data_IF_538636718613
#
_entry.id   IF_538636718613
#
_cell.length_a   1.000
_cell.length_b   1.000
_cell.length_c   1.000
_cell.angle_alpha   90.00
_cell.angle_beta   90.00
_cell.angle_gamma   90.00
#
_symmetry.space_group_name_H-M   'P 1'
#
loop_
_entity.id
_entity.type
_entity.pdbx_description
1 polymer ?
#
# COMPACT_ATOMS: atom_id res chain seq x y z
N UNK A 1 -39.78 1.49 54.88
CA UNK A 1 -39.19 -0.54 53.76
C UNK A 1 -40.40 -0.26 52.51
N UNK A 2 -41.24 -0.25 52.79
CA UNK A 2 -42.15 -0.41 51.62
C UNK A 2 -42.15 0.69 50.12
N UNK A 3 -41.87 2.27 50.77
CA UNK A 3 -42.19 3.01 49.60
C UNK A 3 -40.33 3.06 48.99
N UNK A 4 -39.63 3.08 49.46
CA UNK A 4 -38.23 2.72 48.50
C UNK A 4 -38.39 1.19 48.20
N UNK A 5 -38.73 0.15 48.15
CA UNK A 5 -39.19 -1.08 47.46
C UNK A 5 -40.02 -1.06 46.01
N UNK A 6 -41.05 0.39 46.50
CA UNK A 6 -41.69 0.87 44.99
C UNK A 6 -41.29 1.57 44.62
N UNK A 7 -40.28 2.51 44.65
CA UNK A 7 -39.69 3.27 43.99
C UNK A 7 -38.63 2.87 43.26
N UNK A 8 -37.54 1.41 43.67
CA UNK A 8 -36.99 0.75 43.63
C UNK A 8 -37.33 -0.13 42.20
N UNK A 9 -38.93 -0.57 42.23
CA UNK A 9 -39.80 -1.60 41.39
C UNK A 9 -40.25 -0.58 39.90
N UNK A 10 -40.62 0.87 40.12
CA UNK A 10 -40.68 2.01 39.32
C UNK A 10 -39.93 2.15 38.64
N UNK A 11 -38.33 2.19 39.12
CA UNK A 11 -37.17 2.61 38.46
C UNK A 11 -36.91 1.94 37.41
N UNK A 12 -36.99 0.59 38.14
CA UNK A 12 -36.52 -0.59 37.31
C UNK A 12 -37.54 -1.15 36.14
N UNK A 13 -38.49 -0.59 36.09
CA UNK A 13 -39.95 -0.79 35.18
C UNK A 13 -39.68 -0.25 34.10
N UNK A 14 -39.11 1.55 34.43
CA UNK A 14 -39.34 2.51 33.56
C UNK A 14 -37.54 2.07 32.59
N UNK A 15 -36.70 1.31 33.53
CA UNK A 15 -35.34 1.68 32.29
C UNK A 15 -35.32 0.11 31.59
N UNK A 16 -35.85 -0.78 32.06
CA UNK A 16 -36.10 -2.49 31.18
C UNK A 16 -36.16 -2.16 29.89
N UNK A 17 -37.34 -1.34 29.12
CA UNK A 17 -37.24 -1.16 28.17
C UNK A 17 -36.42 -0.75 27.01
N UNK A 18 -35.47 0.45 28.01
CA UNK A 18 -34.58 0.83 27.23
C UNK A 18 -32.99 0.38 27.31
N UNK A 19 -32.99 -0.82 28.01
CA UNK A 19 -32.18 -1.81 28.41
C UNK A 19 -32.62 -2.98 27.32
N UNK A 20 -33.53 -3.46 26.89
CA UNK A 20 -33.80 -4.58 26.32
C UNK A 20 -33.67 -4.03 24.91
N UNK A 21 -34.15 -2.70 24.23
CA UNK A 21 -33.52 -1.40 23.24
C UNK A 21 -32.67 -1.81 22.98
N UNK A 22 -31.32 -1.00 23.84
CA UNK A 22 -30.01 -1.03 23.85
C UNK A 22 -29.17 -2.80 22.96
N UNK A 23 -30.05 -4.00 23.88
CA UNK A 23 -29.29 -4.95 23.90
C UNK A 23 -30.01 -5.69 22.34
N UNK A 24 -31.28 -5.10 22.17
CA UNK A 24 -31.57 -5.77 20.50
C UNK A 24 -30.79 -4.90 19.78
N UNK A 25 -30.57 -3.53 19.50
CA UNK A 25 -29.84 -2.63 18.64
C UNK A 25 -28.29 -3.38 18.97
N UNK A 26 -27.27 -3.79 19.85
CA UNK A 26 -26.19 -4.59 19.94
C UNK A 26 -26.42 -5.89 19.40
N UNK A 27 -27.22 -6.62 19.79
CA UNK A 27 -27.98 -8.39 19.22
C UNK A 27 -27.92 -7.99 17.33
N UNK A 28 -28.64 -6.96 17.04
CA UNK A 28 -28.77 -6.68 15.59
C UNK A 28 -27.78 -5.97 14.68
N UNK A 29 -26.65 -5.30 15.69
CA UNK A 29 -25.34 -4.95 15.11
C UNK A 29 -24.59 -6.37 15.42
N UNK A 30 -24.37 -7.03 16.32
CA UNK A 30 -23.57 -8.42 16.37
C UNK A 30 -24.25 -9.09 14.85
N UNK A 31 -25.50 -9.70 14.64
CA UNK A 31 -25.50 -10.01 14.25
C UNK A 31 -25.64 -9.99 12.31
N UNK A 32 -25.67 -8.22 12.20
CA UNK A 32 -24.65 -7.83 10.87
C UNK A 32 -23.33 -7.78 10.81
N UNK A 33 -22.52 -7.75 12.28
CA UNK A 33 -21.25 -8.29 11.79
C UNK A 33 -20.92 -9.50 11.14
N UNK A 34 -21.89 -10.45 12.28
CA UNK A 34 -21.48 -12.01 12.04
C UNK A 34 -21.83 -12.11 10.36
N UNK A 35 -23.02 -11.41 9.96
CA UNK A 35 -23.75 -11.72 8.36
C UNK A 35 -22.68 -11.46 7.80
N UNK A 36 -22.53 -10.40 7.30
CA UNK A 36 -20.62 -9.97 7.05
C UNK A 36 -19.62 -10.30 6.75
N UNK A 37 -19.13 -10.82 8.28
CA UNK A 37 -18.02 -11.66 8.27
C UNK A 37 -18.38 -13.39 8.09
N UNK A 38 -19.95 -13.72 7.68
CA UNK A 38 -20.64 -15.05 7.07
C UNK A 38 -20.74 -14.24 6.03
N UNK A 39 -20.24 -13.82 4.89
CA UNK A 39 -20.76 -13.74 3.61
C UNK A 39 -19.66 -14.86 2.87
N UNK A 40 -20.49 -16.06 2.31
CA UNK A 40 -19.57 -16.91 1.89
C UNK A 40 -18.03 -16.66 0.94
N UNK A 41 -17.15 -17.51 1.15
CA UNK A 41 -16.06 -17.41 0.17
C UNK A 41 -16.46 -18.04 -1.08
N UNK A 42 -17.96 -18.66 -1.51
CA UNK A 42 -18.46 -18.25 -2.54
C UNK A 42 -19.34 -16.89 -3.19
N UNK A 43 -19.86 -16.50 -2.71
CA UNK A 43 -20.21 -15.10 -2.61
C UNK A 43 -19.40 -14.02 -2.97
N UNK A 44 -18.27 -14.10 -2.19
CA UNK A 44 -16.51 -13.19 -2.04
C UNK A 44 -16.61 -13.23 -3.69
N UNK A 45 -16.49 -14.59 -4.20
CA UNK A 45 -16.29 -14.81 -5.69
C UNK A 45 -17.00 -13.95 -7.05
N UNK A 46 -18.05 -13.71 -6.38
CA UNK A 46 -18.91 -12.76 -7.55
C UNK A 46 -18.80 -11.56 -7.05
N UNK A 47 -17.90 -11.35 -6.34
CA UNK A 47 -17.45 -9.35 -6.27
C UNK A 47 -16.21 -9.26 -7.28
N UNK A 48 -16.80 -8.58 -7.45
CA UNK A 48 -15.69 -7.70 -8.86
C UNK A 48 -14.96 -7.03 -7.76
N UNK A 49 -13.10 -7.37 -7.96
CA UNK A 49 -11.90 -7.24 -7.52
C UNK A 49 -11.98 -5.52 -7.09
N UNK A 50 -12.74 -4.52 -7.77
CA UNK A 50 -12.28 -3.19 -7.49
C UNK A 50 -13.70 -3.05 -5.98
N UNK A 51 -14.76 -3.73 -5.91
CA UNK A 51 -15.81 -3.36 -4.90
C UNK A 51 -14.66 -4.34 -3.48
N UNK A 52 -14.30 -5.35 -3.95
CA UNK A 52 -13.84 -6.23 -2.75
C UNK A 52 -12.52 -5.40 -1.75
N UNK A 53 -11.90 -4.33 -2.99
CA UNK A 53 -10.42 -3.45 -2.33
C UNK A 53 -11.02 -2.50 -1.55
N UNK A 54 -12.48 -1.68 -2.31
CA UNK A 54 -12.78 -0.39 -1.74
C UNK A 54 -13.72 -1.20 -0.28
N UNK A 55 -14.54 -2.24 -0.39
CA UNK A 55 -14.64 -2.85 1.19
C UNK A 55 -13.48 -2.92 2.43
N UNK A 56 -12.32 -3.50 1.89
CA UNK A 56 -11.06 -3.64 2.40
C UNK A 56 -10.27 -2.51 3.46
N UNK A 57 -10.36 -1.55 2.17
CA UNK A 57 -9.95 -0.06 2.41
C UNK A 57 -11.04 0.79 3.55
N UNK A 58 -12.31 0.33 3.24
CA UNK A 58 -12.85 1.13 4.02
C UNK A 58 -13.21 0.75 5.12
N UNK A 59 -12.66 -1.08 5.47
CA UNK A 59 -12.62 -1.99 6.64
C UNK A 59 -11.29 -1.83 7.57
N UNK A 60 -10.39 -1.13 6.93
CA UNK A 60 -8.94 -1.02 7.50
C UNK A 60 -8.64 0.93 8.09
N UNK A 61 -10.09 1.61 7.59
CA UNK A 61 -10.14 3.08 8.04
C UNK A 61 -10.24 3.89 7.07
N UNK A 62 -10.19 3.32 5.66
CA UNK A 62 -9.08 4.81 4.54
C UNK A 62 -10.79 5.28 3.96
N UNK A 63 -10.96 6.18 3.09
CA UNK A 63 -11.87 6.29 2.72
C UNK A 63 -11.47 6.97 1.15
N UNK A 64 -11.82 5.48 0.44
CA UNK A 64 -11.35 5.28 -0.82
C UNK A 64 -12.47 5.41 -2.10
N UNK A 65 -11.95 6.29 -3.29
CA UNK A 65 -12.90 6.75 -3.97
C UNK A 65 -12.32 6.23 -5.46
N UNK A 66 -13.23 6.88 -6.38
CA UNK A 66 -12.68 6.17 -7.63
C UNK A 66 -12.58 7.74 -8.45
N UNK A 67 -11.01 7.63 -9.33
CA UNK A 67 -10.86 8.74 -10.13
C UNK A 67 -11.22 8.46 -11.45
N UNK A 68 -11.33 9.69 -12.11
CA UNK A 68 -11.37 10.06 -13.48
C UNK A 68 -11.00 8.79 -14.39
N UNK A 69 -9.64 8.12 -13.90
CA UNK A 69 -9.08 7.16 -14.80
C UNK A 69 -9.46 5.61 -14.19
N UNK A 70 -10.81 5.86 -13.68
CA UNK A 70 -10.76 4.38 -12.80
C UNK A 70 -9.79 3.34 -12.14
N UNK A 71 -8.98 4.24 -11.40
CA UNK A 71 -8.44 4.19 -10.14
C UNK A 71 -8.61 4.44 -9.14
N UNK A 72 -8.92 3.79 -7.87
CA UNK A 72 -9.01 3.40 -6.65
C UNK A 72 -8.11 4.00 -6.15
N UNK A 73 -8.55 5.55 -5.68
CA UNK A 73 -7.71 6.94 -4.63
C UNK A 73 -7.79 6.66 -3.35
N UNK A 74 -6.91 6.99 -1.85
CA UNK A 74 -7.11 6.61 -0.58
C UNK A 74 -6.25 7.34 -0.19
N UNK A 75 -5.96 8.09 0.64
CA UNK A 75 -5.17 8.34 2.05
C UNK A 75 -4.76 6.90 2.76
N UNK A 76 -3.79 6.76 3.47
CA UNK A 76 -2.95 5.64 3.92
C UNK A 76 -2.16 6.31 4.97
N UNK A 77 -1.99 6.60 6.19
CA UNK A 77 -0.75 7.01 7.31
C UNK A 77 -0.46 8.72 6.95
N UNK A 78 -1.38 9.13 5.84
CA UNK A 78 -0.87 10.64 5.46
C UNK A 78 -0.61 10.93 4.24
N UNK A 79 -0.29 9.46 3.62
CA UNK A 79 0.65 9.26 2.36
C UNK A 79 -0.92 9.03 1.29
N UNK A 80 -0.72 9.70 -0.05
CA UNK A 80 -1.59 9.38 -1.54
C UNK A 80 -1.50 8.03 -1.84
N UNK A 81 -2.44 7.35 -2.07
CA UNK A 81 -2.30 6.50 -2.50
C UNK A 81 -3.25 5.85 -4.09
N UNK A 82 -2.80 5.12 -4.89
CA UNK A 82 -3.86 4.55 -5.91
C UNK A 82 -3.79 2.81 -6.18
N UNK A 83 -5.23 2.55 -6.17
CA UNK A 83 -4.78 1.23 -7.12
C UNK A 83 -5.61 1.12 -7.92
N UNK A 84 -4.80 0.87 -8.77
CA UNK A 84 -5.35 -0.18 -10.41
C UNK A 84 -5.85 -1.49 -10.38
N UNK A 85 -7.28 -1.90 -10.89
CA UNK A 85 -7.43 -3.41 -10.97
C UNK A 85 -6.86 -3.77 -12.06
N UNK A 86 -7.09 -4.98 -12.41
CA UNK A 86 -6.50 -5.33 -13.78
C UNK A 86 -8.06 -6.22 -14.05
N UNK A 87 -8.94 -5.82 -15.18
CA UNK A 87 -9.82 -6.30 -15.81
C UNK A 87 -10.39 -7.70 -15.25
N UNK A 88 -9.42 -8.95 -15.67
CA UNK A 88 -9.78 -10.05 -15.95
C UNK A 88 -9.15 -11.16 -15.03
N UNK A 89 -8.48 -10.24 -14.18
CA UNK A 89 -7.58 -11.24 -13.39
C UNK A 89 -7.84 -10.94 -11.47
N UNK A 90 -7.64 -11.63 -10.59
CA UNK A 90 -7.60 -10.80 -9.47
C UNK A 90 -6.39 -9.53 -8.81
N UNK A 91 -6.06 -9.48 -10.11
CA UNK A 91 -4.63 -8.36 -9.54
C UNK A 91 -4.83 -7.25 -9.57
N UNK A 92 -3.90 -6.58 -8.77
CA UNK A 92 -4.45 -5.25 -8.23
C UNK A 92 -1.98 -4.82 -8.09
N UNK A 93 -2.63 -3.24 -8.77
CA UNK A 93 -1.20 -2.67 -8.88
C UNK A 93 -1.59 -1.41 -7.95
N UNK A 94 -1.18 -1.63 -6.51
CA UNK A 94 -1.09 -0.65 -5.77
C UNK A 94 0.06 0.57 -5.74
N UNK A 95 0.22 1.72 -5.84
CA UNK A 95 0.88 2.91 -6.21
C UNK A 95 1.08 3.83 -5.33
N UNK A 96 2.26 4.55 -4.84
CA UNK A 96 2.39 5.36 -3.64
C UNK A 96 3.44 6.64 -4.59
N UNK A 97 2.50 7.38 -5.26
CA UNK A 97 3.37 8.51 -6.30
C UNK A 97 3.63 9.41 -5.50
N UNK A 98 4.80 9.96 -6.24
CA UNK A 98 5.76 10.98 -5.91
C UNK A 98 5.99 11.36 -4.07
N UNK A 99 6.07 10.22 -3.35
CA UNK A 99 5.88 9.96 -1.94
C UNK A 99 7.36 10.94 -1.31
N UNK A 100 8.52 11.00 -2.34
CA UNK A 100 9.57 11.86 -2.16
C UNK A 100 10.13 12.35 -3.02
N UNK A 101 11.07 13.15 -3.26
CA UNK A 101 11.54 14.39 -4.19
C UNK A 101 13.29 14.51 -3.78
N UNK A 102 13.88 14.66 -4.83
CA UNK A 102 15.10 14.84 -4.79
C UNK A 102 15.91 16.26 -5.95
N UNK A 103 16.55 17.00 -5.34
CA UNK A 103 17.14 18.35 -6.16
C UNK A 103 17.96 17.70 -7.62
N UNK A 104 17.90 18.01 -8.30
CA UNK A 104 19.14 17.77 -9.76
C UNK A 104 20.51 18.33 -8.71
N UNK A 105 20.41 19.30 -7.97
CA UNK A 105 21.84 19.52 -7.68
C UNK A 105 21.99 19.05 -6.25
N UNK A 106 21.33 18.12 -6.00
CA UNK A 106 21.89 16.82 -4.50
C UNK A 106 22.95 16.23 -5.25
N UNK A 107 24.13 16.18 -4.17
CA UNK A 107 24.94 15.34 -4.16
C UNK A 107 24.66 14.12 -4.28
N UNK A 108 23.98 13.33 -3.40
CA UNK A 108 23.55 12.07 -3.53
C UNK A 108 22.97 11.73 -4.74
N UNK A 109 22.33 12.19 -5.76
CA UNK A 109 22.00 12.12 -6.85
C UNK A 109 22.20 11.03 -8.26
N UNK A 110 23.31 11.68 -7.95
CA UNK A 110 24.37 10.34 -8.79
C UNK A 110 24.66 8.97 -8.41
N UNK A 111 24.30 8.52 -7.14
CA UNK A 111 24.35 7.34 -6.52
C UNK A 111 22.79 6.70 -6.08
N UNK A 112 21.59 7.67 -6.90
CA UNK A 112 20.32 7.44 -6.97
C UNK A 112 19.92 5.94 -7.44
N UNK A 113 20.47 5.95 -8.18
CA UNK A 113 20.10 4.31 -9.10
C UNK A 113 20.70 3.18 -8.66
N UNK A 114 22.14 3.46 -8.26
CA UNK A 114 21.65 2.28 -7.39
C UNK A 114 21.06 1.23 -5.99
N UNK A 115 21.04 3.39 -4.95
CA UNK A 115 20.61 2.95 -3.83
C UNK A 115 19.50 2.42 -4.47
N UNK A 116 18.32 2.95 -5.37
CA UNK A 116 16.87 1.90 -5.80
C UNK A 116 17.29 0.75 -6.26
N UNK A 117 18.23 0.04 -6.63
CA UNK A 117 18.25 -1.06 -7.49
C UNK A 117 18.56 -2.24 -6.39
N UNK A 118 19.49 -1.40 -4.98
CA UNK A 118 19.68 -2.36 -4.03
C UNK A 118 18.57 -2.18 -3.10
N UNK A 119 17.71 -2.03 -2.87
CA UNK A 119 16.92 -1.52 -2.01
C UNK A 119 15.29 -2.58 -2.58
N UNK A 120 15.72 -2.42 -4.25
CA UNK A 120 14.36 -3.11 -5.12
C UNK A 120 14.57 -4.45 -5.10
N UNK A 121 15.77 -5.17 -5.06
CA UNK A 121 16.40 -6.45 -5.23
C UNK A 121 16.01 -7.20 -3.43
N UNK A 122 15.83 -6.67 -2.85
CA UNK A 122 14.94 -7.10 -1.41
C UNK A 122 13.71 -6.32 -0.73
N UNK A 123 13.34 -5.90 -1.59
CA UNK A 123 11.93 -5.38 -1.19
C UNK A 123 10.55 -5.91 -2.46
N UNK A 124 10.02 -5.77 -1.73
CA UNK A 124 8.44 -6.64 -2.04
C UNK A 124 8.13 -5.45 -2.83
N UNK A 125 8.27 -4.02 -2.53
CA UNK A 125 7.50 -2.44 -3.13
C UNK A 125 9.17 -2.22 -4.33
N UNK A 126 8.91 -2.04 -5.19
CA UNK A 126 9.84 -1.48 -6.24
C UNK A 126 9.13 -0.44 -6.58
N UNK A 127 10.46 0.71 -6.25
CA UNK A 127 10.41 2.06 -6.36
C UNK A 127 11.39 2.29 -7.78
N UNK A 128 10.88 3.35 -8.47
CA UNK A 128 10.86 4.15 -9.98
C UNK A 128 11.28 5.44 -9.56
N UNK A 129 11.44 6.34 -10.59
CA UNK A 129 11.90 7.69 -10.62
C UNK A 129 12.07 8.21 -11.69
N UNK A 130 11.31 9.34 -11.85
CA UNK A 130 10.99 10.24 -13.13
C UNK A 130 11.35 11.77 -12.66
N UNK A 131 11.76 12.45 -13.68
CA UNK A 131 11.56 13.81 -13.34
C UNK A 131 10.97 14.56 -13.26
N UNK A 132 10.58 15.50 -12.95
CA UNK A 132 9.11 16.66 -12.72
C UNK A 132 9.60 17.34 -14.23
N UNK A 133 8.38 18.02 -14.30
CA UNK A 133 8.23 19.06 -15.60
C UNK A 133 9.19 19.82 -15.69
N UNK A 134 9.39 20.28 -14.95
CA UNK A 134 10.31 21.65 -14.96
C UNK A 134 12.05 21.08 -14.78
N UNK A 135 12.29 20.06 -14.84
CA UNK A 135 13.39 18.91 -14.79
C UNK A 135 14.47 19.42 -13.53
N UNK A 136 13.73 19.79 -12.92
CA UNK A 136 14.78 20.79 -11.26
C UNK A 136 14.72 19.60 -10.18
N UNK A 137 13.40 18.87 -9.45
CA UNK A 137 13.84 17.75 -9.13
C UNK A 137 13.04 16.57 -9.85
N UNK A 138 13.78 15.38 -9.42
CA UNK A 138 13.59 13.61 -9.32
C UNK A 138 12.78 13.11 -8.55
N UNK A 139 11.53 12.62 -9.26
CA UNK A 139 10.32 12.52 -7.83
C UNK A 139 10.49 10.66 -7.74
N UNK A 140 10.55 10.47 -6.49
CA UNK A 140 10.13 8.94 -6.71
C UNK A 140 9.04 8.73 -6.05
N UNK A 141 8.70 7.19 -6.66
CA UNK A 141 7.40 6.61 -7.00
C UNK A 141 7.49 5.08 -6.42
N UNK A 142 6.56 4.51 -5.26
CA UNK A 142 6.47 3.10 -5.55
C UNK A 142 5.15 2.57 -5.75
N UNK A 143 5.41 1.01 -6.22
CA UNK A 143 4.45 0.62 -6.29
C UNK A 143 4.52 -1.18 -5.71
N UNK A 144 3.63 -1.95 -6.10
CA UNK A 144 3.43 -3.40 -5.67
C UNK A 144 2.30 -4.40 -6.25
N UNK A 145 2.67 -5.41 -7.18
CA UNK A 145 1.35 -5.53 -7.87
C UNK A 145 1.52 -7.28 -6.67
N UNK A 146 0.01 -7.58 -6.64
CA UNK A 146 -0.34 -8.76 -5.70
C UNK A 146 -1.93 -8.92 -6.58
N UNK A 147 -2.08 -10.55 -5.95
CA UNK A 147 -2.90 -10.81 -5.89
C UNK A 147 -3.86 -10.50 -4.76
N UNK A 148 -5.14 -10.44 -5.15
CA UNK A 148 -6.10 -9.66 -4.41
C UNK A 148 -7.64 -10.92 -4.19
N UNK A 149 -7.49 -11.73 -3.61
CA UNK A 149 -8.47 -12.11 -3.22
C UNK A 149 -8.81 -13.05 -2.55
N UNK A 150 -10.64 -13.19 -2.22
CA UNK A 150 -10.94 -13.52 -0.60
C UNK A 150 -10.25 -14.96 -0.03
N UNK A 151 -9.73 -15.73 -1.07
CA UNK A 151 -9.29 -17.34 -0.87
C UNK A 151 -7.87 -17.14 -0.18
N UNK A 152 -7.15 -16.02 0.19
CA UNK A 152 -5.69 -16.14 0.75
C UNK A 152 -5.80 -15.61 2.32
N UNK A 153 -7.29 -15.32 2.81
CA UNK A 153 -7.25 -15.12 3.97
C UNK A 153 -7.94 -13.90 4.64
N UNK A 154 -7.31 -13.50 5.74
CA UNK A 154 -7.75 -11.45 5.78
C UNK A 154 -7.36 -10.88 5.34
N UNK A 155 -7.65 -10.54 4.24
CA UNK A 155 -7.35 -9.46 3.29
C UNK A 155 -7.11 -7.98 3.75
N UNK A 156 -8.24 -7.44 4.98
CA UNK A 156 -7.34 -6.27 5.73
C UNK A 156 -6.18 -6.29 6.65
N UNK A 157 -5.60 -7.39 7.22
CA UNK A 157 -4.68 -7.57 7.80
C UNK A 157 -3.57 -7.95 6.49
N UNK A 158 -3.83 -8.18 5.23
CA UNK A 158 -3.02 -8.60 4.10
C UNK A 158 -2.61 -7.18 3.59
N UNK A 159 -3.79 -6.04 3.28
CA UNK A 159 -3.60 -5.16 2.58
C UNK A 159 -3.15 -3.96 3.60
N UNK A 160 -2.97 -4.10 4.81
CA UNK A 160 -2.14 -3.17 5.60
C UNK A 160 -0.32 -3.81 5.52
N UNK A 161 -0.25 -4.96 5.87
CA UNK A 161 1.01 -5.51 5.92
C UNK A 161 1.88 -4.63 4.08
N UNK A 162 0.75 -5.25 3.53
CA UNK A 162 1.06 -4.36 1.69
C UNK A 162 1.47 -2.98 1.71
N UNK A 163 0.90 -2.37 2.19
CA UNK A 163 0.76 -0.85 2.73
C UNK A 163 2.00 0.04 3.47
N UNK A 164 2.13 -0.91 4.40
CA UNK A 164 3.31 -0.95 5.26
C UNK A 164 4.40 -1.28 4.93
N UNK A 165 4.95 -2.31 3.99
CA UNK A 165 5.89 -1.75 3.22
C UNK A 165 6.34 -1.10 2.58
N UNK A 166 5.32 -0.44 2.15
CA UNK A 166 6.10 0.65 1.54
C UNK A 166 6.65 1.79 2.26
N UNK A 167 6.12 2.05 3.09
CA UNK A 167 6.94 2.39 4.26
C UNK A 167 8.35 1.98 5.00
N UNK A 168 8.61 0.66 4.59
CA UNK A 168 10.28 0.41 4.97
C UNK A 168 10.53 0.53 3.62
N UNK A 169 10.34 0.22 2.62
CA UNK A 169 11.02 0.42 1.04
C UNK A 169 11.13 2.19 1.49
N UNK A 170 10.22 3.02 1.72
CA UNK A 170 10.95 4.66 1.87
C UNK A 170 12.21 4.75 2.29
N UNK A 171 11.81 4.20 4.14
CA UNK A 171 12.38 4.64 5.22
C UNK A 171 14.20 3.18 4.39
N UNK A 172 14.66 2.18 4.10
CA UNK A 172 15.53 1.68 3.14
C UNK A 172 16.53 2.98 2.42
N UNK A 173 15.14 3.09 1.21
CA UNK A 173 16.35 4.39 0.72
C UNK A 173 16.63 5.63 0.88
N UNK A 174 15.66 5.99 2.04
CA UNK A 174 16.44 7.09 2.90
C UNK A 174 17.48 7.14 3.43
N UNK A 175 17.39 6.00 4.40
CA UNK A 175 18.87 5.76 5.20
C UNK A 175 20.01 5.45 4.34
N UNK A 176 19.76 4.54 3.23
CA UNK A 176 20.92 4.56 1.96
C UNK A 176 21.17 5.82 1.32
N UNK A 177 19.93 6.90 1.27
CA UNK A 177 20.75 8.19 0.72
C UNK A 177 21.47 9.05 1.70
N UNK A 178 21.17 9.08 3.05
CA UNK A 178 21.57 9.54 3.83
C UNK A 178 23.47 9.12 4.06
N UNK A 179 23.49 7.76 4.19
CA UNK A 179 24.70 7.20 4.32
C UNK A 179 25.93 7.31 3.10
N UNK A 180 25.07 7.32 1.70
CA UNK A 180 26.49 7.30 0.81
C UNK A 180 26.42 9.14 0.11
N UNK A 181 25.12 9.85 0.65
CA UNK A 181 25.09 11.29 0.65
C UNK A 181 26.75 11.55 1.96
N UNK A 182 26.76 11.17 2.90
CA UNK A 182 27.46 11.51 4.12
C UNK A 182 29.17 11.29 3.58
N UNK A 183 28.79 9.90 2.64
CA UNK A 183 30.63 9.52 2.40
C UNK A 183 31.09 10.15 1.07
N UNK A 184 29.94 10.05 0.35
CA UNK A 184 30.44 10.89 -0.75
C UNK A 184 31.29 12.38 -0.61
N UNK A 185 30.70 12.92 0.49
CA UNK A 185 31.23 14.26 1.03
C UNK A 185 33.19 13.97 1.79
N UNK A 186 33.26 12.49 1.86
CA UNK A 186 34.16 11.97 2.85
C UNK A 186 35.74 11.15 2.02
N UNK A 187 35.10 10.54 1.04
CA UNK A 187 36.07 10.02 0.14
C UNK A 187 35.67 9.67 -1.52
N UNK A 188 36.78 10.36 -2.18
CA UNK A 188 36.76 10.53 -4.09
C UNK A 188 36.68 9.28 -4.14
N UNK A 189 36.94 8.46 -3.65
CA UNK A 189 37.56 7.15 -4.42
C UNK A 189 37.14 5.61 -3.95
N UNK A 190 35.75 5.61 -3.97
CA UNK A 190 34.91 4.04 -3.55
C UNK A 190 34.47 3.70 -4.71
N UNK A 191 35.18 1.92 -4.72
CA UNK A 191 34.40 1.19 -5.72
C UNK A 191 33.12 1.18 -6.02
N UNK A 192 32.43 1.53 -7.11
CA UNK A 192 31.07 1.35 -7.00
C UNK A 192 30.08 0.17 -6.75
N UNK A 193 29.94 0.22 -5.65
CA UNK A 193 28.68 -1.40 -5.07
C UNK A 193 28.08 -1.39 -6.10
N UNK A 194 28.68 -3.43 -6.42
CA UNK A 194 28.03 -4.08 -7.48
C UNK A 194 26.87 -5.22 -6.94
N UNK A 195 25.55 -5.49 -7.35
CA UNK A 195 24.55 -5.60 -7.22
C UNK A 195 25.00 -6.98 -7.36
N UNK A 196 25.18 -7.88 -6.46
CA UNK A 196 25.67 -9.53 -6.59
C UNK A 196 24.55 -10.38 -7.13
N UNK A 197 23.09 -10.18 -7.22
CA UNK A 197 22.56 -11.10 -7.10
C UNK A 197 21.98 -11.45 -8.47
N UNK A 198 22.70 -10.38 -9.67
CA UNK A 198 21.96 -10.84 -11.21
C UNK A 198 23.40 -11.51 -11.85
N UNK A 199 24.57 -11.07 -11.13
CA UNK A 199 25.83 -11.60 -11.94
C UNK A 199 25.32 -13.17 -12.39
N UNK A 200 24.80 -13.63 -12.12
CA UNK A 200 24.95 -15.47 -12.10
C UNK A 200 24.59 -15.75 -13.61
N UNK A 201 23.22 -14.17 -14.15
CA UNK A 201 22.44 -14.81 -14.92
C UNK A 201 23.24 -14.14 -16.55
N UNK A 202 24.07 -13.74 -16.78
CA UNK A 202 24.33 -13.15 -17.70
C UNK A 202 24.91 -13.72 -18.68
N UNK A 203 25.15 -14.53 -18.85
CA UNK A 203 25.82 -15.47 -20.44
C UNK A 203 24.57 -15.63 -21.07
N UNK A 204 23.40 -15.84 -21.32
CA UNK A 204 22.48 -15.75 -21.60
C UNK A 204 21.60 -14.27 -22.05
N UNK A 205 22.16 -12.89 -21.84
CA UNK A 205 21.21 -11.83 -22.10
C UNK A 205 22.15 -11.54 -23.66
N UNK A 206 20.85 -10.72 -24.51
CA UNK A 206 21.25 -10.43 -25.60
C UNK A 206 21.47 -8.65 -25.31
N UNK A 207 21.95 -8.47 -25.79
CA UNK A 207 22.41 -6.98 -25.99
C UNK A 207 21.29 -5.82 -26.57
N UNK A 208 20.64 -4.65 -26.48
CA UNK A 208 19.66 -4.50 -26.99
C UNK A 208 20.14 -3.68 -28.44
N UNK A 209 20.25 -3.87 -29.53
CA UNK A 209 20.39 -3.35 -30.40
C UNK A 209 20.73 -1.71 -30.49
N UNK A 210 21.46 -0.72 -30.26
CA UNK A 210 21.09 0.79 -31.00
C UNK A 210 20.73 0.16 -32.38
N UNK A 211 19.60 1.24 -32.23
CA UNK A 211 18.68 1.13 -33.75
C UNK A 211 19.98 1.82 -35.06
N UNK A 212 20.99 1.84 -34.92
CA UNK A 212 21.25 2.29 -36.67
C UNK A 212 22.88 1.21 -37.15
N UNK A 213 22.28 0.26 -38.48
CA UNK A 213 23.03 -0.49 -39.36
C UNK A 213 21.98 -1.08 -39.91
N UNK A 214 21.35 -0.11 -40.41
CA UNK A 214 20.95 -0.32 -42.26
C UNK A 214 20.95 1.08 -43.02
N UNK A 215 22.51 1.28 -43.25
CA UNK A 215 22.16 1.89 -44.42
C UNK A 215 23.55 1.54 -45.28
N UNK A 216 23.38 0.50 -46.04
CA UNK A 216 23.76 0.18 -47.30
C UNK A 216 23.44 -0.32 -48.90
#
# INVERSE_FOLDING_TARGET
MTDLTILIAVIALALWPLAFLVLRIRHERKKRRARLERMTKEELEDIGTEELVMAVLKKIGCQPETNEEGHIVFKYQGDDFYIAVEDEARFIMIWNPWWASISMDNPALPYLKEIVNLVNVDSLVTTVFTADEDEKNVGLHSKCHTVFTPKEGQLDEYLKAMLDHFFVTHDAIKQNLQQLGSAASESANQERTKVKGFAAYKENSTPLSSAEEEKK
#
